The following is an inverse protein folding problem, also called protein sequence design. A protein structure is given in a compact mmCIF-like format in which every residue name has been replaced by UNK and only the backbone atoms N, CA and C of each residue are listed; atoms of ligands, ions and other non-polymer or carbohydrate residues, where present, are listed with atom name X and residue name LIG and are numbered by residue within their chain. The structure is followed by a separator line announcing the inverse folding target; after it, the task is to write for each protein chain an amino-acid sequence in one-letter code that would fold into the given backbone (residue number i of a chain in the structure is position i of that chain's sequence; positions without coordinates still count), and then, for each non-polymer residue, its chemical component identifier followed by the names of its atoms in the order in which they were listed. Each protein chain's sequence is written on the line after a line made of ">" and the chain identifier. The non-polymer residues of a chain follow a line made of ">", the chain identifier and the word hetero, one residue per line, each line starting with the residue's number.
data_IF_515547196369
#
_entry.id   IF_515547196369
#
_cell.length_a   1.000
_cell.length_b   1.000
_cell.length_c   1.000
_cell.angle_alpha   90.00
_cell.angle_beta   90.00
_cell.angle_gamma   90.00
#
_symmetry.space_group_name_H-M   'P 1'
#
loop_
_entity.id
_entity.type
_entity.pdbx_description
1 polymer ?
#
# COMPACT_ATOMS: atom_id res chain seq x y z
N UNK A 1 31.20 -48.97 42.32
CA UNK A 1 32.47 -49.14 42.06
C UNK A 1 33.18 -48.24 42.19
N UNK A 2 33.91 -47.14 43.34
CA UNK A 2 34.30 -46.36 43.52
C UNK A 2 35.04 -45.40 42.36
N UNK A 3 35.27 -44.42 42.25
CA UNK A 3 35.72 -43.24 41.21
C UNK A 3 37.55 -43.52 41.27
N UNK A 4 37.92 -43.94 42.51
CA UNK A 4 39.39 -44.05 42.28
C UNK A 4 39.72 -45.44 41.54
N UNK A 5 38.68 -46.38 42.11
CA UNK A 5 39.51 -47.93 41.34
C UNK A 5 39.30 -47.73 39.99
N UNK A 6 38.25 -46.83 39.21
CA UNK A 6 38.16 -46.87 37.91
C UNK A 6 39.12 -45.53 37.17
N UNK A 7 39.60 -44.66 38.01
CA UNK A 7 40.41 -43.54 37.22
C UNK A 7 41.93 -44.84 37.90
N UNK A 8 42.32 -45.58 38.39
CA UNK A 8 43.58 -45.97 38.19
C UNK A 8 43.50 -47.18 37.07
N UNK A 9 42.31 -47.74 36.82
CA UNK A 9 42.31 -48.73 35.66
C UNK A 9 42.29 -47.86 34.88
N UNK A 10 42.37 -46.98 34.54
CA UNK A 10 42.65 -46.23 33.04
C UNK A 10 43.28 -45.45 32.77
N UNK A 11 44.25 -44.77 34.02
CA UNK A 11 45.52 -44.55 34.01
C UNK A 11 46.70 -45.69 33.81
N UNK A 12 46.51 -47.16 34.37
CA UNK A 12 47.02 -48.21 33.74
C UNK A 12 47.29 -48.30 32.40
N UNK A 13 45.98 -48.43 31.57
CA UNK A 13 45.25 -48.33 30.07
C UNK A 13 46.10 -47.32 29.48
N UNK A 14 46.22 -46.22 29.96
CA UNK A 14 47.08 -45.07 29.27
C UNK A 14 49.04 -44.74 30.07
N UNK A 15 49.67 -45.95 30.40
CA UNK A 15 50.24 -45.28 31.08
C UNK A 15 50.72 -44.21 31.73
N UNK A 16 49.67 -43.29 32.57
CA UNK A 16 49.71 -42.54 32.91
C UNK A 16 49.60 -42.62 34.62
N UNK A 17 50.41 -41.73 35.08
CA UNK A 17 49.74 -41.60 37.15
C UNK A 17 48.69 -41.07 36.96
N UNK A 18 48.14 -41.17 38.43
CA UNK A 18 46.67 -40.62 38.93
C UNK A 18 46.46 -39.19 38.91
N UNK A 19 47.72 -38.71 39.08
CA UNK A 19 48.10 -36.88 39.16
C UNK A 19 48.41 -36.56 37.91
N UNK A 20 48.76 -37.13 36.94
CA UNK A 20 48.09 -36.78 35.47
C UNK A 20 47.40 -37.01 34.70
N UNK A 21 45.87 -37.79 35.37
CA UNK A 21 44.80 -37.84 34.83
C UNK A 21 43.94 -37.14 35.56
N UNK A 22 44.46 -36.37 36.39
CA UNK A 22 43.63 -35.16 37.19
C UNK A 22 44.32 -33.78 36.76
N UNK A 23 45.23 -33.81 36.06
CA UNK A 23 46.02 -32.11 35.46
C UNK A 23 45.14 -32.19 34.33
N UNK A 24 45.11 -33.20 33.39
CA UNK A 24 44.21 -33.75 31.96
C UNK A 24 42.48 -33.39 32.26
N UNK A 25 42.09 -33.99 33.50
CA UNK A 25 40.79 -33.21 33.93
C UNK A 25 40.57 -31.91 33.78
N UNK A 26 41.33 -31.28 34.73
CA UNK A 26 41.30 -29.99 34.81
C UNK A 26 41.42 -28.81 34.17
N UNK A 27 42.48 -29.30 33.39
CA UNK A 27 43.27 -28.51 31.76
C UNK A 27 41.27 -28.97 30.96
N UNK A 28 40.82 -29.92 30.76
CA UNK A 28 39.52 -30.72 30.07
C UNK A 28 38.86 -29.81 30.60
N UNK A 29 38.28 -29.46 31.46
CA UNK A 29 36.94 -28.61 32.86
C UNK A 29 36.99 -27.16 32.13
N UNK A 30 38.58 -26.75 32.69
CA UNK A 30 39.05 -24.87 31.91
C UNK A 30 38.46 -24.84 30.61
N UNK A 31 38.59 -26.18 29.15
CA UNK A 31 38.64 -25.61 28.33
C UNK A 31 37.17 -25.70 27.84
N UNK A 32 36.16 -26.65 28.35
CA UNK A 32 34.78 -27.24 28.28
C UNK A 32 33.64 -25.68 28.74
N UNK A 33 34.51 -25.03 30.21
CA UNK A 33 34.16 -23.72 30.70
C UNK A 33 34.74 -22.73 29.63
N UNK A 34 35.43 -22.56 29.08
CA UNK A 34 36.04 -22.13 27.85
C UNK A 34 34.86 -21.33 26.70
N UNK A 35 34.49 -22.92 26.27
CA UNK A 35 33.91 -22.89 25.19
C UNK A 35 32.20 -22.61 25.52
N UNK A 36 32.17 -22.90 26.67
CA UNK A 36 30.28 -22.66 27.39
C UNK A 36 30.43 -21.39 27.55
N UNK A 37 31.27 -20.27 27.83
CA UNK A 37 31.82 -19.00 27.78
C UNK A 37 31.27 -18.64 26.32
N UNK A 38 32.22 -19.50 25.72
CA UNK A 38 31.95 -18.69 24.04
C UNK A 38 30.73 -18.83 23.32
N UNK A 39 30.22 -20.22 23.48
CA UNK A 39 29.15 -20.07 23.08
C UNK A 39 27.71 -19.14 23.44
N UNK A 40 27.38 -18.60 25.09
CA UNK A 40 26.71 -17.89 25.46
C UNK A 40 27.09 -16.43 24.75
N UNK A 41 27.83 -16.05 24.49
CA UNK A 41 28.59 -15.34 23.59
C UNK A 41 27.81 -14.77 22.39
N UNK A 42 28.18 -16.21 21.79
CA UNK A 42 27.48 -16.25 20.83
C UNK A 42 26.10 -16.42 20.41
N UNK A 43 25.70 -17.01 21.20
CA UNK A 43 23.88 -17.21 21.25
C UNK A 43 23.45 -15.52 21.89
N UNK A 44 23.85 -14.32 22.55
CA UNK A 44 23.55 -13.51 22.75
C UNK A 44 23.84 -12.81 21.69
N UNK A 45 24.75 -12.97 21.02
CA UNK A 45 25.18 -12.01 19.59
C UNK A 45 24.43 -12.08 19.10
N UNK A 46 23.75 -14.09 18.27
CA UNK A 46 22.45 -13.82 17.86
C UNK A 46 21.12 -13.52 17.85
N UNK A 47 20.98 -13.43 19.30
CA UNK A 47 19.72 -13.04 19.77
C UNK A 47 19.26 -11.33 19.70
N UNK A 48 20.48 -11.13 20.03
CA UNK A 48 20.59 -9.53 19.49
C UNK A 48 20.78 -8.98 17.94
N UNK A 49 20.90 -10.07 17.05
CA UNK A 49 21.26 -9.70 15.70
C UNK A 49 19.66 -10.33 14.60
N UNK A 50 19.23 -11.00 15.56
CA UNK A 50 17.80 -11.45 15.19
C UNK A 50 16.89 -10.14 15.79
N UNK A 51 16.85 -9.64 16.82
CA UNK A 51 15.92 -8.34 17.40
C UNK A 51 16.18 -7.27 16.49
N UNK A 52 17.68 -6.92 16.20
CA UNK A 52 17.84 -5.99 14.81
C UNK A 52 17.18 -6.35 14.05
N UNK A 53 17.05 -7.34 13.29
CA UNK A 53 16.41 -7.87 12.31
C UNK A 53 14.81 -7.77 12.20
N UNK A 54 14.31 -8.03 13.09
CA UNK A 54 12.61 -7.59 13.23
C UNK A 54 12.96 -6.15 13.55
N UNK A 55 13.15 -5.45 13.94
CA UNK A 55 13.10 -3.78 14.26
C UNK A 55 13.65 -3.44 12.54
N UNK A 56 14.63 -3.57 11.58
CA UNK A 56 14.61 -3.24 10.73
C UNK A 56 13.12 -3.80 9.67
N UNK A 57 12.84 -4.81 9.53
CA UNK A 57 11.71 -5.06 9.28
C UNK A 57 10.59 -4.53 9.51
N UNK A 58 10.00 -4.22 10.82
CA UNK A 58 9.14 -3.35 11.24
C UNK A 58 9.02 -2.37 10.60
N UNK A 59 10.41 -1.36 10.62
CA UNK A 59 10.37 0.13 10.45
C UNK A 59 10.42 0.09 8.72
N UNK A 60 11.06 -1.11 8.03
CA UNK A 60 10.92 -0.59 6.56
C UNK A 60 9.39 -1.26 5.97
N UNK A 61 8.62 -1.68 7.20
CA UNK A 61 6.88 -2.20 6.67
C UNK A 61 6.11 -0.65 7.02
N UNK A 62 6.43 -0.28 7.73
CA UNK A 62 6.23 0.81 8.04
C UNK A 62 6.33 2.33 7.01
N UNK A 63 7.78 2.44 6.57
CA UNK A 63 7.91 3.20 5.54
C UNK A 63 7.68 3.19 4.59
N UNK A 64 7.04 1.40 3.88
CA UNK A 64 6.40 1.33 2.59
C UNK A 64 5.11 1.45 2.93
N UNK A 65 4.19 1.56 3.72
CA UNK A 65 2.72 1.90 4.03
C UNK A 65 2.49 3.79 4.06
N UNK A 66 4.04 4.66 3.94
CA UNK A 66 4.36 5.54 4.37
C UNK A 66 4.32 6.43 3.03
N UNK A 67 5.11 5.09 2.41
CA UNK A 67 5.00 5.61 0.85
C UNK A 67 3.73 5.40 -0.25
N UNK A 68 3.31 4.67 0.47
CA UNK A 68 1.84 3.88 0.09
C UNK A 68 0.80 5.45 0.24
N UNK A 69 1.03 5.76 1.29
CA UNK A 69 0.28 6.95 1.43
C UNK A 69 0.18 8.13 1.20
N UNK A 70 1.26 8.43 0.81
CA UNK A 70 2.29 9.48 0.23
C UNK A 70 1.63 9.53 -1.50
N UNK A 71 1.91 8.54 -1.97
CA UNK A 71 1.82 8.26 -3.78
C UNK A 71 0.34 8.40 -3.82
N UNK A 72 -0.74 8.07 -2.51
CA UNK A 72 -1.91 7.95 -2.77
C UNK A 72 -2.76 9.48 -3.39
N UNK A 73 -1.97 10.49 -1.99
CA UNK A 73 -2.20 11.82 -1.32
C UNK A 73 -1.58 12.69 -3.17
N UNK A 74 -0.63 11.89 -3.32
CA UNK A 74 0.17 12.56 -4.57
C UNK A 74 -1.04 12.63 -6.05
N UNK A 75 -1.48 11.65 -6.15
CA UNK A 75 -2.56 11.22 -7.00
C UNK A 75 -3.63 11.96 -6.96
N UNK A 76 -4.01 11.64 -5.83
CA UNK A 76 -5.37 12.67 -5.30
C UNK A 76 -5.17 14.24 -5.85
N UNK A 77 -3.40 14.68 -5.53
CA UNK A 77 -3.75 16.27 -5.91
C UNK A 77 -3.22 16.61 -6.78
N UNK A 78 -2.42 15.55 -7.65
CA UNK A 78 -2.66 15.93 -9.48
C UNK A 78 -3.83 15.79 -10.18
N UNK A 79 -5.01 14.71 -9.43
CA UNK A 79 -6.60 14.88 -10.28
C UNK A 79 -6.97 16.49 -9.76
N UNK A 80 -6.97 16.53 -8.56
CA UNK A 80 -7.36 17.78 -8.33
C UNK A 80 -6.84 19.21 -9.19
N UNK A 81 -5.27 19.54 -9.32
CA UNK A 81 -5.05 20.40 -10.16
C UNK A 81 -5.48 19.98 -11.36
N UNK A 82 -5.44 18.76 -12.39
CA UNK A 82 -6.10 19.12 -13.22
C UNK A 82 -7.55 19.42 -13.85
N UNK A 83 -8.80 19.00 -12.68
CA UNK A 83 -9.57 19.48 -12.66
C UNK A 83 -9.47 21.05 -12.36
N UNK A 84 -9.34 21.93 -11.53
CA UNK A 84 -8.83 23.41 -11.59
C UNK A 84 -8.06 23.74 -12.71
N UNK A 85 -7.11 23.11 -13.27
CA UNK A 85 -6.74 24.01 -14.73
C UNK A 85 -7.73 24.02 -15.61
N UNK A 86 -8.55 22.70 -15.80
CA UNK A 86 -9.72 22.63 -16.50
C UNK A 86 -10.65 23.45 -16.34
N UNK A 87 -11.08 23.79 -15.44
CA UNK A 87 -11.93 24.76 -15.04
C UNK A 87 -11.27 26.63 -15.52
N UNK A 88 -10.36 26.34 -14.99
CA UNK A 88 -9.42 27.90 -15.28
C UNK A 88 -9.20 28.14 -17.24
N UNK A 89 -9.54 26.93 -17.86
CA UNK A 89 -9.64 27.08 -19.17
C UNK A 89 -10.79 27.03 -19.53
N UNK A 90 -12.07 26.58 -19.37
CA UNK A 90 -13.16 26.48 -19.60
C UNK A 90 -13.67 28.29 -19.42
N UNK A 91 -12.99 28.96 -18.25
CA UNK A 91 -13.48 30.08 -17.97
C UNK A 91 -12.95 31.19 -18.44
N UNK A 92 -11.89 30.92 -19.14
CA UNK A 92 -10.83 31.89 -19.96
C UNK A 92 -11.35 31.91 -21.35
N UNK A 93 -11.85 30.49 -21.75
CA UNK A 93 -12.45 30.45 -23.42
C UNK A 93 -14.13 31.30 -23.19
N UNK A 94 -14.62 31.23 -22.22
CA UNK A 94 -16.01 31.61 -22.49
C UNK A 94 -15.12 33.10 -22.47
N UNK A 95 -13.99 34.28 -21.48
CA UNK A 95 -14.44 35.33 -21.40
C UNK A 95 -13.76 35.76 -22.71
N UNK A 96 -12.73 35.03 -23.86
CA UNK A 96 -12.60 35.42 -24.87
C UNK A 96 -13.65 35.45 -25.75
N UNK A 97 -14.64 35.03 -25.36
CA UNK A 97 -15.72 34.97 -26.77
C UNK A 97 -15.54 36.41 -27.30
N UNK A 98 -15.77 37.21 -27.95
CA UNK A 98 -16.20 38.25 -28.65
C UNK A 98 -17.50 38.93 -28.28
N UNK A 99 -17.48 39.62 -27.85
CA UNK A 99 -18.58 40.90 -27.34
C UNK A 99 -19.55 40.62 -29.15
N UNK A 100 -20.42 39.86 -28.96
CA UNK A 100 -21.21 40.18 -29.69
C UNK A 100 -22.10 40.90 -30.15
N UNK A 101 -21.96 42.23 -29.15
CA UNK A 101 -22.01 43.49 -29.26
C UNK A 101 -21.59 44.64 -30.93
N UNK A 102 -20.26 43.97 -30.56
CA UNK A 102 -19.22 44.65 -31.90
C UNK A 102 -19.63 44.47 -33.50
N UNK A 103 -20.01 43.00 -33.51
CA UNK A 103 -20.44 42.64 -34.80
C UNK A 103 -21.86 42.14 -35.57
N UNK A 104 -22.75 42.90 -35.19
CA UNK A 104 -24.38 43.32 -35.23
C UNK A 104 -23.94 44.25 -36.67
N UNK A 105 -23.78 44.07 -38.00
CA UNK A 105 -24.01 44.73 -38.89
C UNK A 105 -25.44 45.24 -38.96
N UNK A 106 -25.90 46.86 -38.32
CA UNK A 106 -27.59 46.80 -38.59
C UNK A 106 -28.05 46.83 -39.75
N UNK A 107 -28.64 45.44 -40.14
CA UNK A 107 -28.87 44.64 -41.26
C UNK A 107 -29.15 43.56 -41.19
N UNK A 108 -29.02 42.60 -40.49
CA UNK A 108 -29.25 41.01 -40.55
C UNK A 108 -31.34 40.99 -40.90
N UNK A 109 -31.54 41.25 -41.71
CA UNK A 109 -32.38 40.87 -42.42
C UNK A 109 -33.17 39.45 -42.01
N UNK A 110 -34.00 39.36 -40.97
CA UNK A 110 -34.48 38.06 -40.25
C UNK A 110 -35.70 37.35 -41.24
N UNK A 111 -36.02 38.08 -42.41
CA UNK A 111 -37.23 37.64 -42.96
C UNK A 111 -37.01 36.62 -43.70
N UNK A 112 -35.96 36.01 -44.19
CA UNK A 112 -35.55 34.57 -45.06
C UNK A 112 -35.70 33.59 -44.15
N UNK A 113 -35.36 33.92 -42.86
CA UNK A 113 -35.49 32.29 -41.85
C UNK A 113 -37.14 32.38 -41.81
N UNK A 114 -37.60 33.36 -41.42
CA UNK A 114 -39.40 33.13 -41.06
C UNK A 114 -39.90 32.46 -42.03
N UNK A 115 -39.80 33.01 -43.33
CA UNK A 115 -40.63 32.37 -44.42
C UNK A 115 -40.55 30.58 -44.33
N UNK A 116 -39.28 30.68 -44.36
CA UNK A 116 -38.50 29.30 -44.26
C UNK A 116 -39.45 28.51 -43.99
N UNK A 117 -39.98 28.59 -42.90
CA UNK A 117 -41.00 27.89 -41.52
C UNK A 117 -42.71 28.00 -42.28
N UNK A 118 -42.77 29.04 -42.62
CA UNK A 118 -44.41 29.00 -43.27
C UNK A 118 -44.83 28.67 -44.44
N UNK A 119 -43.20 28.45 -45.21
CA UNK A 119 -43.70 27.73 -46.76
C UNK A 119 -43.02 26.41 -47.39
N UNK A 120 -42.11 26.08 -45.93
CA UNK A 120 -41.77 24.51 -46.34
C UNK A 120 -42.16 23.47 -45.88
N UNK A 121 -42.06 22.28 -46.25
CA UNK A 121 -42.57 20.51 -45.79
C UNK A 121 -42.08 20.99 -44.59
N UNK A 122 -44.26 20.99 -43.25
CA UNK A 122 -43.91 20.50 -42.40
C UNK A 122 -43.40 19.29 -42.45
N UNK A 123 -42.44 19.06 -41.87
CA UNK A 123 -41.75 17.36 -41.37
C UNK A 123 -42.26 17.26 -40.25
N UNK A 124 -43.77 16.64 -40.08
CA UNK A 124 -43.70 16.15 -38.55
C UNK A 124 -43.09 15.48 -37.97
N UNK A 125 -42.24 15.97 -37.01
CA UNK A 125 -41.56 15.05 -36.67
C UNK A 125 -42.14 13.41 -35.31
N UNK A 126 -42.13 13.43 -36.21
CA UNK A 126 -43.12 11.42 -35.69
C UNK A 126 -42.83 11.35 -34.27
N UNK A 127 -43.69 11.56 -33.37
CA UNK A 127 -43.37 10.97 -31.87
C UNK A 127 -41.68 10.38 -32.08
N UNK A 128 -40.72 10.64 -31.04
CA UNK A 128 -39.72 10.17 -31.33
C UNK A 128 -40.24 8.93 -30.38
N UNK A 129 -39.48 7.64 -30.75
CA UNK A 129 -39.45 6.50 -30.45
C UNK A 129 -38.69 6.30 -28.99
N UNK A 130 -37.71 7.10 -28.82
CA UNK A 130 -37.16 7.53 -27.52
C UNK A 130 -38.28 7.91 -26.51
N UNK A 131 -39.19 8.54 -26.57
CA UNK A 131 -40.25 9.09 -25.63
C UNK A 131 -40.63 7.74 -24.82
N UNK A 132 -40.23 6.85 -25.01
CA UNK A 132 -41.15 5.82 -24.01
C UNK A 132 -40.42 4.79 -23.19
N UNK A 133 -38.69 5.33 -23.33
CA UNK A 133 -38.12 3.89 -22.56
C UNK A 133 -36.80 4.75 -22.32
N UNK A 134 -36.52 5.52 -21.28
CA UNK A 134 -35.96 5.07 -20.26
C UNK A 134 -35.58 4.68 -18.73
N UNK A 135 -34.62 2.93 -19.18
CA UNK A 135 -34.26 2.51 -17.92
C UNK A 135 -33.31 3.80 -16.97
N UNK A 136 -33.98 3.54 -16.04
CA UNK A 136 -32.94 4.25 -15.33
C UNK A 136 -31.93 3.44 -14.90
N UNK A 137 -30.31 4.79 -14.68
CA UNK A 137 -29.35 4.15 -14.74
C UNK A 137 -29.16 2.99 -13.37
N UNK A 138 -28.45 1.75 -12.96
CA UNK A 138 -28.48 1.10 -12.42
C UNK A 138 -27.33 1.23 -11.66
N UNK A 139 -26.54 2.41 -11.65
CA UNK A 139 -25.61 3.11 -10.39
C UNK A 139 -25.63 4.01 -9.71
N UNK A 140 -27.56 4.57 -9.57
CA UNK A 140 -27.81 5.16 -8.89
C UNK A 140 -28.92 4.53 -7.59
N UNK A 141 -28.14 3.52 -7.09
CA UNK A 141 -28.47 3.50 -5.75
C UNK A 141 -27.65 2.09 -5.36
N UNK A 142 -26.76 2.86 -4.26
CA UNK A 142 -26.07 1.72 -3.47
C UNK A 142 -25.94 2.33 -1.98
N UNK A 143 -27.58 3.24 -1.69
CA UNK A 143 -27.12 3.46 -0.22
C UNK A 143 -27.82 2.33 0.57
N UNK A 144 -27.73 1.19 1.14
CA UNK A 144 -27.55 0.05 1.87
C UNK A 144 -26.57 -0.90 2.66
N UNK A 145 -25.58 0.35 2.82
CA UNK A 145 -24.53 -0.38 4.06
C UNK A 145 -25.04 -0.16 5.27
N UNK A 146 -26.33 -1.12 5.70
CA UNK A 146 -27.25 -1.48 6.72
C UNK A 146 -26.30 -3.33 6.97
N UNK A 147 -25.27 -3.02 7.32
CA UNK A 147 -24.57 -4.38 8.05
C UNK A 147 -24.81 -4.13 9.02
N UNK A 148 -26.31 -5.37 9.59
CA UNK A 148 -26.48 -5.82 10.42
C UNK A 148 -25.77 -7.35 11.22
N UNK A 149 -24.89 -7.19 11.87
CA UNK A 149 -24.27 -7.78 12.94
C UNK A 149 -24.88 -9.14 12.97
N UNK A 150 -24.18 -10.74 13.16
CA UNK A 150 -24.68 -11.56 13.59
C UNK A 150 -24.93 -11.42 14.95
N UNK A 151 -25.85 -11.33 15.95
CA UNK A 151 -26.50 -12.09 17.13
C UNK A 151 -26.14 -13.46 17.65
N UNK A 152 -25.53 -14.23 18.39
CA UNK A 152 -25.01 -15.02 18.54
C UNK A 152 -26.06 -14.96 19.87
N UNK A 153 -26.80 -16.01 20.31
CA UNK A 153 -26.08 -17.18 21.36
C UNK A 153 -25.77 -18.49 20.88
#
# INVERSE_FOLDING_TARGET
>A
MSLFATARAVARHRRKTPAELATELDVATCNILALATENNEQQAALARLEGQLDRAGIELSGALDDLRTARREAARLTDALTATRAELANATAVSSLPNLDDTVPHGIDCRPVQQRFEAGPAIRLGTSPLAGHSPVPTWAITDDDTQHLPHTP
#
